data_IF_917526755654
#
_entry.id   IF_917526755654
#
_cell.length_a   1.000
_cell.length_b   1.000
_cell.length_c   1.000
_cell.angle_alpha   90.00
_cell.angle_beta   90.00
_cell.angle_gamma   90.00
#
_symmetry.space_group_name_H-M   'P 1'
#
loop_
_entity.id
_entity.type
_entity.pdbx_description
1 polymer ?
#
# COMPACT_ATOMS: atom_id res chain seq x y z
N UNK A 1 -0.23 2.95 -29.98
CA UNK A 1 0.33 1.77 -29.26
C UNK A 1 -0.78 1.37 -28.48
N UNK A 2 -0.80 -0.05 -28.09
CA UNK A 2 -1.45 -1.12 -27.66
C UNK A 2 -1.47 -0.81 -26.28
N UNK A 3 -0.57 -0.50 -25.43
CA UNK A 3 0.06 -0.05 -24.27
C UNK A 3 -0.57 1.43 -23.83
N UNK A 4 -1.47 2.04 -24.12
CA UNK A 4 -2.21 3.18 -23.41
C UNK A 4 -3.11 3.12 -23.88
N UNK A 5 -4.15 3.03 -22.61
CA UNK A 5 -5.45 3.54 -22.16
C UNK A 5 -6.00 5.04 -22.42
N UNK A 6 -6.83 5.33 -23.86
CA UNK A 6 -7.25 6.44 -23.34
C UNK A 6 -8.87 6.51 -24.00
N UNK A 7 -9.84 7.13 -23.42
CA UNK A 7 -11.25 7.53 -23.61
C UNK A 7 -11.75 6.66 -22.02
N UNK A 8 -12.75 5.78 -22.90
CA UNK A 8 -13.12 5.08 -21.58
C UNK A 8 -13.48 3.61 -21.71
N UNK A 9 -12.33 2.90 -21.04
CA UNK A 9 -12.10 1.75 -20.98
C UNK A 9 -12.77 0.72 -20.33
N UNK A 10 -12.84 -0.14 -20.33
CA UNK A 10 -13.28 -1.28 -19.48
C UNK A 10 -12.95 -2.78 -19.67
N UNK A 11 -11.99 -3.27 -18.27
CA UNK A 11 -11.52 -4.44 -18.21
C UNK A 11 -12.06 -5.51 -17.21
N UNK A 12 -12.41 -6.76 -17.82
CA UNK A 12 -12.98 -8.13 -16.98
C UNK A 12 -12.53 -9.35 -17.66
N UNK A 13 -12.67 -10.29 -16.77
CA UNK A 13 -12.42 -11.68 -17.00
C UNK A 13 -10.66 -11.82 -16.15
N UNK A 14 -10.09 -12.17 -17.53
CA UNK A 14 -8.33 -12.15 -17.73
C UNK A 14 -7.83 -11.09 -18.14
N UNK A 15 -6.97 -10.15 -17.55
CA UNK A 15 -6.16 -9.29 -18.38
C UNK A 15 -4.84 -9.49 -18.17
N UNK A 16 -4.11 -9.28 -19.44
CA UNK A 16 -2.40 -9.34 -18.79
C UNK A 16 -1.60 -8.25 -19.17
N UNK A 17 -1.25 -7.79 -18.73
CA UNK A 17 -0.26 -7.03 -18.94
C UNK A 17 1.11 -7.09 -18.89
N UNK A 18 1.92 -6.49 -20.25
CA UNK A 18 3.38 -6.87 -20.51
C UNK A 18 4.39 -5.37 -20.45
N UNK A 19 4.53 -5.21 -19.65
CA UNK A 19 5.63 -4.15 -19.89
C UNK A 19 4.84 -2.95 -19.21
N UNK A 20 4.96 -1.73 -19.88
CA UNK A 20 4.26 -0.46 -19.41
C UNK A 20 3.05 -0.17 -19.93
N UNK A 21 1.71 -0.30 -19.28
CA UNK A 21 0.22 -0.01 -19.56
C UNK A 21 0.15 1.32 -18.51
N UNK A 22 -0.22 2.44 -19.48
CA UNK A 22 -0.55 3.53 -19.46
C UNK A 22 -2.19 4.20 -19.00
N UNK A 23 -2.51 4.59 -18.15
CA UNK A 23 -4.15 5.27 -18.36
C UNK A 23 -3.61 6.50 -18.40
N UNK A 24 -3.71 7.23 -19.54
CA UNK A 24 -3.44 8.49 -19.81
C UNK A 24 -4.25 9.86 -19.00
N UNK A 25 -4.00 11.10 -19.03
CA UNK A 25 -5.07 12.13 -18.30
C UNK A 25 -6.32 11.76 -19.09
N UNK A 26 -7.45 12.29 -18.67
CA UNK A 26 -8.93 12.47 -19.28
C UNK A 26 -9.10 10.82 -19.73
N UNK A 27 -8.54 9.80 -18.94
CA UNK A 27 -9.20 8.13 -19.77
C UNK A 27 -9.50 7.96 -18.58
N UNK A 28 -10.40 6.87 -18.47
CA UNK A 28 -10.98 5.71 -17.36
C UNK A 28 -10.84 4.97 -17.49
N UNK A 29 -10.65 3.95 -16.85
CA UNK A 29 -10.63 2.61 -16.56
C UNK A 29 -11.38 2.09 -15.45
N UNK A 30 -12.03 1.36 -15.70
CA UNK A 30 -13.05 0.28 -15.10
C UNK A 30 -13.01 -1.09 -14.78
N UNK A 31 -12.58 -1.99 -13.70
CA UNK A 31 -12.40 -2.98 -13.88
C UNK A 31 -13.55 -3.84 -13.38
N UNK A 32 -14.00 -4.78 -13.67
CA UNK A 32 -15.51 -5.46 -13.40
C UNK A 32 -14.77 -6.21 -12.07
N UNK A 33 -15.96 -6.39 -10.96
CA UNK A 33 -15.60 -7.72 -10.19
C UNK A 33 -15.14 -8.88 -10.57
N UNK A 34 -13.99 -9.93 -9.91
CA UNK A 34 -13.68 -11.14 -10.39
C UNK A 34 -12.67 -10.72 -11.23
N UNK A 35 -12.99 -9.90 -11.95
CA UNK A 35 -11.79 -9.40 -12.90
C UNK A 35 -10.10 -9.91 -12.28
N UNK A 36 -9.25 -10.92 -13.14
CA UNK A 36 -7.60 -11.44 -12.73
C UNK A 36 -7.10 -10.34 -13.51
N UNK A 37 -6.10 -9.34 -12.89
CA UNK A 37 -4.94 -8.53 -14.22
C UNK A 37 -3.62 -8.98 -13.48
N UNK A 38 -3.59 -9.99 -14.39
CA UNK A 38 -1.86 -10.95 -14.57
C UNK A 38 -0.87 -9.73 -15.14
N UNK A 39 0.05 -9.69 -14.42
CA UNK A 39 1.75 -9.09 -14.74
C UNK A 39 2.51 -10.13 -15.02
N UNK A 40 2.92 -10.19 -16.41
CA UNK A 40 3.64 -10.94 -17.24
C UNK A 40 5.42 -10.27 -17.37
N UNK A 41 5.92 -11.59 -17.36
CA UNK A 41 7.53 -11.38 -17.16
C UNK A 41 7.85 -9.88 -17.99
N UNK A 42 8.81 -9.23 -17.88
CA UNK A 42 9.47 -7.91 -18.68
C UNK A 42 10.75 -7.42 -18.33
N UNK A 43 11.52 -7.20 -19.14
CA UNK A 43 12.89 -6.63 -19.25
C UNK A 43 13.00 -5.47 -19.48
N UNK A 44 13.29 -4.27 -18.72
CA UNK A 44 13.40 -3.00 -19.43
C UNK A 44 14.38 -3.39 -20.12
N UNK A 45 14.59 -2.56 -21.40
CA UNK A 45 15.62 -2.40 -22.64
C UNK A 45 17.01 -1.99 -21.90
N UNK A 46 16.72 -1.19 -21.03
CA UNK A 46 18.28 -0.70 -20.34
C UNK A 46 17.62 -0.89 -19.03
N UNK A 47 18.39 -2.08 -18.80
CA UNK A 47 18.87 -2.34 -17.55
C UNK A 47 19.54 -1.77 -16.40
N UNK A 48 20.44 -1.32 -17.11
CA UNK A 48 21.65 -0.90 -16.19
C UNK A 48 21.52 1.32 -16.11
N UNK A 49 20.55 1.65 -17.01
CA UNK A 49 20.19 2.93 -16.80
C UNK A 49 20.10 3.56 -15.40
N UNK A 50 20.15 4.63 -15.08
CA UNK A 50 19.94 5.39 -13.95
C UNK A 50 19.06 5.37 -13.80
N UNK A 51 18.08 5.12 -12.62
CA UNK A 51 16.57 5.17 -12.28
C UNK A 51 16.68 6.07 -11.22
N UNK A 52 15.23 6.78 -10.70
CA UNK A 52 14.89 7.43 -10.26
C UNK A 52 14.42 7.10 -9.10
N UNK A 53 14.45 7.68 -7.77
CA UNK A 53 14.14 7.11 -6.34
C UNK A 53 12.90 6.50 -6.92
N UNK A 54 12.62 5.43 -6.11
CA UNK A 54 10.92 4.90 -6.44
C UNK A 54 10.59 4.29 -7.84
N UNK A 55 11.24 4.30 -8.62
CA UNK A 55 10.84 3.93 -10.15
C UNK A 55 10.86 2.54 -10.01
N UNK A 56 9.17 2.20 -10.62
CA UNK A 56 8.81 0.47 -10.57
C UNK A 56 9.90 -0.29 -11.93
N UNK A 57 9.96 -1.79 -11.67
CA UNK A 57 10.61 -2.44 -12.56
C UNK A 57 9.78 -3.48 -12.88
N UNK A 58 10.27 -4.59 -14.41
CA UNK A 58 8.85 -5.01 -14.95
C UNK A 58 8.05 -4.46 -15.80
N UNK A 59 6.87 -5.64 -15.62
CA UNK A 59 5.28 -4.85 -15.80
C UNK A 59 4.53 -3.93 -14.91
N UNK A 60 3.89 -3.49 -15.34
CA UNK A 60 3.09 -2.06 -14.43
C UNK A 60 2.55 -1.14 -15.29
N UNK A 61 1.38 -0.79 -14.06
CA UNK A 61 0.11 0.24 -14.95
C UNK A 61 0.33 1.15 -14.22
N UNK A 62 0.59 2.15 -15.00
CA UNK A 62 0.92 4.07 -14.69
C UNK A 62 -0.74 4.14 -14.73
N UNK A 63 -0.90 4.94 -13.60
CA UNK A 63 -2.56 5.68 -13.93
C UNK A 63 -2.09 7.25 -13.60
N UNK A 64 -2.50 7.95 -15.13
CA UNK A 64 -2.49 9.58 -14.77
C UNK A 64 -4.23 10.04 -15.09
N UNK A 65 -4.76 9.16 -15.46
CA UNK A 65 -6.58 9.19 -15.62
C UNK A 65 -6.94 8.75 -14.12
N UNK A 66 -8.27 7.98 -14.52
CA UNK A 66 -9.51 8.04 -13.58
C UNK A 66 -9.29 6.20 -13.53
N UNK A 67 -9.03 5.27 -12.10
CA UNK A 67 -8.78 4.35 -12.50
C UNK A 67 -9.70 3.47 -11.14
N UNK A 68 -11.35 2.89 -11.77
CA UNK A 68 -12.06 2.40 -10.80
C UNK A 68 -12.13 0.92 -10.64
N UNK A 69 -11.78 0.67 -9.66
CA UNK A 69 -11.55 -0.99 -9.84
C UNK A 69 -12.36 -1.27 -8.54
N UNK A 70 -13.13 -1.96 -8.79
CA UNK A 70 -14.33 -2.01 -7.36
C UNK A 70 -15.05 -3.96 -7.59
N UNK A 71 -14.36 -4.42 -6.75
CA UNK A 71 -14.61 -5.82 -6.91
C UNK A 71 -15.72 -6.03 -5.30
N UNK A 72 -16.02 -7.55 -5.51
CA UNK A 72 -16.70 -7.43 -4.39
C UNK A 72 -16.47 -8.66 -2.91
N UNK A 73 -16.83 -8.69 -1.92
CA UNK A 73 -16.68 -9.73 -1.02
C UNK A 73 -16.77 -11.02 -1.87
N UNK A 74 -17.53 -11.81 -2.48
CA UNK A 74 -17.46 -12.36 -2.73
C UNK A 74 -16.62 -12.74 -4.21
N UNK A 75 -16.72 -11.63 -5.19
CA UNK A 75 -15.71 -11.69 -6.88
C UNK A 75 -14.40 -10.38 -6.24
N UNK A 76 -13.66 -10.50 -5.49
CA UNK A 76 -12.73 -9.76 -5.61
C UNK A 76 -11.70 -9.35 -6.82
N UNK A 77 -11.26 -8.46 -7.15
CA UNK A 77 -10.21 -8.10 -8.42
C UNK A 77 -9.05 -8.21 -7.71
N UNK A 78 -8.62 -9.02 -8.19
CA UNK A 78 -6.75 -9.79 -7.77
C UNK A 78 -6.04 -8.98 -9.18
N UNK A 79 -4.66 -8.37 -8.42
CA UNK A 79 -3.91 -7.93 -8.95
C UNK A 79 -2.12 -8.86 -8.41
N UNK A 80 -1.41 -9.42 -9.63
CA UNK A 80 -0.96 -10.75 -9.20
C UNK A 80 0.24 -10.88 -10.28
N UNK A 81 1.21 -11.08 -10.35
CA UNK A 81 2.06 -11.92 -10.96
C UNK A 81 1.61 -12.96 -11.78
N UNK A 82 1.81 -13.67 -12.86
CA UNK A 82 1.04 -14.73 -13.68
C UNK A 82 1.79 -15.95 -13.33
N UNK A 83 2.61 -16.07 -12.55
CA UNK A 83 3.12 -17.11 -11.88
C UNK A 83 2.71 -17.04 -10.19
N UNK A 84 1.41 -17.78 -9.49
CA UNK A 84 1.40 -17.76 -8.50
C UNK A 84 2.27 -18.17 -7.49
N UNK A 85 3.04 -19.13 -7.77
CA UNK A 85 4.48 -19.04 -7.09
C UNK A 85 5.38 -18.42 -6.63
N UNK A 86 5.46 -17.45 -7.24
CA UNK A 86 6.86 -16.23 -7.62
C UNK A 86 6.54 -15.23 -6.43
N UNK A 87 7.98 -14.92 -6.18
CA UNK A 87 8.31 -14.16 -4.94
C UNK A 87 7.80 -12.75 -4.88
N UNK A 88 8.11 -12.25 -3.71
CA UNK A 88 7.59 -10.58 -3.49
C UNK A 88 8.74 -10.05 -4.47
N UNK A 89 8.10 -8.84 -5.03
CA UNK A 89 8.67 -8.15 -6.48
C UNK A 89 9.01 -8.59 -7.90
N UNK A 90 7.74 -9.98 -8.12
CA UNK A 90 8.28 -10.26 -9.69
C UNK A 90 7.31 -9.16 -10.41
N UNK A 91 6.61 -8.16 -10.04
CA UNK A 91 6.09 -7.33 -10.66
C UNK A 91 6.49 -5.86 -10.37
N UNK A 92 6.29 -4.74 -10.82
CA UNK A 92 6.79 -3.61 -10.75
C UNK A 92 5.21 -2.77 -9.47
N UNK A 93 4.69 -2.84 -9.50
CA UNK A 93 3.01 -2.03 -8.95
C UNK A 93 2.08 -1.15 -10.06
N UNK A 94 1.28 -0.49 -9.25
CA UNK A 94 0.63 0.38 -10.19
C UNK A 94 0.90 1.51 -9.47
N UNK A 95 1.30 2.63 -10.19
CA UNK A 95 1.98 3.81 -9.59
C UNK A 95 0.77 4.47 -10.57
N UNK A 96 0.44 5.56 -9.50
CA UNK A 96 -0.66 6.41 -9.23
C UNK A 96 0.01 7.82 -9.58
N UNK A 97 -0.06 8.77 -10.19
CA UNK A 97 0.75 9.71 -10.53
C UNK A 97 0.17 11.23 -11.18
N UNK A 98 -0.03 11.85 -10.37
CA UNK A 98 -0.77 13.25 -10.94
C UNK A 98 -2.29 12.94 -11.30
N UNK A 99 -2.87 12.21 -10.34
CA UNK A 99 -4.10 11.62 -10.52
C UNK A 99 -5.25 11.57 -9.46
N UNK A 100 -6.39 12.16 -9.86
CA UNK A 100 -7.68 12.09 -8.96
C UNK A 100 -8.45 11.15 -9.50
N UNK A 101 -8.98 10.79 -8.29
CA UNK A 101 -10.48 9.56 -8.71
C UNK A 101 -9.64 8.35 -9.05
N UNK A 102 -8.93 7.69 -8.03
CA UNK A 102 -8.58 6.32 -8.31
C UNK A 102 -9.04 5.59 -6.76
N UNK A 103 -9.96 4.57 -7.55
CA UNK A 103 -10.42 3.86 -6.33
C UNK A 103 -10.38 2.07 -6.07
N UNK A 104 -9.87 1.93 -4.75
CA UNK A 104 -9.18 0.44 -4.78
C UNK A 104 -10.88 -0.47 -3.88
N UNK A 105 -11.92 -1.43 -4.37
CA UNK A 105 -12.83 -1.98 -3.55
C UNK A 105 -12.75 -3.12 -3.46
N UNK A 106 -12.34 -4.04 -2.34
CA UNK A 106 -12.20 -5.44 -2.38
C UNK A 106 -11.39 -5.78 -3.33
N UNK A 107 -9.92 -5.42 -3.82
CA UNK A 107 -9.10 -6.04 -4.49
C UNK A 107 -7.93 -6.63 -3.56
N UNK A 108 -7.37 -7.52 -4.32
CA UNK A 108 -6.06 -8.15 -3.83
C UNK A 108 -4.81 -7.86 -4.44
N UNK A 109 -3.86 -7.45 -3.72
CA UNK A 109 -2.70 -7.54 -4.42
C UNK A 109 -1.59 -8.36 -3.94
N UNK A 110 -0.99 -8.81 -4.84
CA UNK A 110 0.08 -10.13 -4.84
C UNK A 110 1.21 -9.91 -5.79
N UNK A 111 2.67 -9.99 -4.57
CA UNK A 111 4.10 -10.22 -5.61
C UNK A 111 4.38 -9.44 -5.87
N UNK A 112 4.13 -7.79 -5.34
CA UNK A 112 4.44 -6.62 -5.93
C UNK A 112 5.83 -6.11 -5.00
N UNK A 113 6.78 -5.75 -6.28
CA UNK A 113 7.54 -4.67 -5.91
C UNK A 113 7.16 -3.26 -4.94
N UNK A 114 6.09 -2.33 -5.67
CA UNK A 114 5.51 -1.60 -4.63
C UNK A 114 3.58 -1.78 -5.20
N UNK A 115 3.05 -2.70 -4.61
CA UNK A 115 1.64 -3.19 -4.99
C UNK A 115 0.78 -1.71 -5.43
N UNK A 116 0.77 -0.81 -4.39
CA UNK A 116 0.56 0.70 -4.82
C UNK A 116 1.57 1.44 -4.57
N UNK A 117 1.82 2.59 -5.66
CA UNK A 117 3.20 3.59 -5.12
C UNK A 117 2.16 5.37 -5.70
N UNK A 118 1.85 5.77 -4.85
CA UNK A 118 0.90 7.14 -4.79
C UNK A 118 2.05 8.19 -5.01
N UNK A 119 1.84 9.07 -6.03
CA UNK A 119 2.18 10.22 -5.73
C UNK A 119 1.78 11.65 -6.19
N UNK A 120 1.41 12.57 -5.46
CA UNK A 120 0.79 13.59 -6.00
C UNK A 120 -0.60 13.80 -6.31
N UNK A 121 -1.74 12.47 -5.81
CA UNK A 121 -2.62 12.35 -5.85
C UNK A 121 -3.41 12.15 -5.38
N UNK A 122 -4.98 11.71 -5.65
CA UNK A 122 -5.53 11.11 -4.47
C UNK A 122 -6.24 9.73 -4.38
N UNK A 123 -5.99 8.99 -3.89
CA UNK A 123 -6.33 7.56 -3.75
C UNK A 123 -7.53 7.08 -2.71
N UNK A 124 -8.40 6.49 -2.91
CA UNK A 124 -9.10 5.62 -1.87
C UNK A 124 -8.97 3.99 -2.05
N UNK A 125 -8.30 3.10 -0.51
CA UNK A 125 -8.02 1.96 -1.09
C UNK A 125 -8.99 1.46 0.47
N UNK A 126 -10.35 0.37 -0.11
CA UNK A 126 -11.22 0.14 1.08
C UNK A 126 -11.33 -1.32 0.82
N UNK A 127 -11.27 -2.25 2.05
CA UNK A 127 -11.60 -3.53 1.58
C UNK A 127 -10.88 -4.20 1.22
N UNK A 128 -9.55 -4.12 0.67
CA UNK A 128 -8.37 -4.56 0.03
C UNK A 128 -7.26 -5.46 0.73
N UNK A 129 -6.84 -6.47 0.67
CA UNK A 129 -5.73 -7.22 1.08
C UNK A 129 -4.71 -6.99 0.15
N UNK A 130 -3.16 -6.79 0.69
CA UNK A 130 -2.30 -6.65 0.19
C UNK A 130 -1.34 -7.92 1.35
N UNK A 131 -1.22 -9.03 0.06
CA UNK A 131 -0.68 -10.21 0.94
C UNK A 131 1.22 -10.22 0.03
N UNK A 132 2.24 -10.92 0.76
CA UNK A 132 3.67 -11.14 -0.03
C UNK A 132 4.02 -10.23 -0.67
N UNK A 133 3.31 -8.63 -0.95
CA UNK A 133 4.47 -7.86 -1.40
C UNK A 133 5.85 -7.58 -1.06
N UNK A 134 6.29 -6.52 -1.60
CA UNK A 134 7.73 -6.13 -1.30
C UNK A 134 7.42 -4.58 0.19
N UNK A 135 6.49 -3.75 -0.62
CA UNK A 135 5.65 -2.51 -0.22
C UNK A 135 4.31 -2.88 -0.47
N UNK A 136 3.45 -3.22 0.45
CA UNK A 136 2.14 -2.94 0.32
C UNK A 136 1.90 -1.82 -0.49
N UNK A 137 1.84 -0.54 0.31
CA UNK A 137 1.22 0.66 -0.17
C UNK A 137 2.84 1.48 0.11
N UNK A 138 3.05 2.29 -1.18
CA UNK A 138 3.59 3.03 -0.68
C UNK A 138 3.30 4.48 -1.31
N UNK A 139 3.41 5.89 -0.48
CA UNK A 139 2.97 7.09 -0.59
C UNK A 139 3.71 8.22 -0.63
N UNK A 140 3.64 9.22 -1.12
CA UNK A 140 4.32 10.33 -1.14
C UNK A 140 4.11 11.69 -2.18
N UNK A 141 3.88 12.83 -1.19
CA UNK A 141 3.10 13.85 -1.64
C UNK A 141 1.82 13.72 -1.66
N UNK A 142 0.63 12.65 -1.19
CA UNK A 142 -0.66 12.22 -2.15
C UNK A 142 -1.71 12.53 -0.69
N UNK A 143 -2.85 12.25 -0.98
CA UNK A 143 -3.69 12.18 -0.22
C UNK A 143 -4.40 10.81 -0.26
N UNK A 144 -4.39 9.98 0.95
CA UNK A 144 -4.89 8.80 0.94
C UNK A 144 -6.50 8.04 1.93
N UNK A 145 -7.12 7.40 1.49
CA UNK A 145 -7.69 6.97 2.64
C UNK A 145 -7.46 5.20 2.24
N UNK A 146 -6.52 5.06 3.50
CA UNK A 146 -6.51 3.85 3.91
C UNK A 146 -7.43 3.21 4.84
N UNK A 147 -8.37 2.20 4.62
CA UNK A 147 -9.16 1.82 5.59
C UNK A 147 -10.22 0.28 5.46
N UNK A 148 -10.35 -0.42 6.33
CA UNK A 148 -10.77 -1.43 6.27
C UNK A 148 -10.23 -2.18 5.73
N UNK A 149 -8.81 -2.35 5.79
CA UNK A 149 -7.63 -3.70 4.48
C UNK A 149 -7.21 -4.14 5.63
N UNK A 150 -6.69 -5.40 5.06
CA UNK A 150 -5.75 -6.58 5.74
C UNK A 150 -4.53 -6.54 4.81
N UNK A 151 -3.66 -5.71 5.48
CA UNK A 151 -1.87 -5.79 5.05
C UNK A 151 -1.03 -6.48 5.72
N UNK A 152 -0.94 -7.55 5.31
CA UNK A 152 -0.46 -8.82 5.83
C UNK A 152 1.23 -9.45 5.05
N UNK A 153 2.06 -10.05 5.40
CA UNK A 153 2.72 -10.85 4.70
C UNK A 153 4.37 -10.27 3.76
N UNK A 154 3.88 -9.12 4.03
CA UNK A 154 4.43 -7.78 3.35
C UNK A 154 6.36 -7.90 4.17
N UNK A 155 7.44 -7.57 3.09
CA UNK A 155 8.57 -7.00 3.80
C UNK A 155 8.27 -5.23 4.42
N UNK A 156 7.24 -4.51 3.62
CA UNK A 156 6.64 -3.29 4.80
C UNK A 156 5.52 -3.17 3.81
N UNK A 157 4.68 -3.27 4.74
CA UNK A 157 3.23 -3.10 4.94
C UNK A 157 2.36 -1.60 4.51
N UNK A 158 2.93 -0.78 5.05
CA UNK A 158 2.80 0.78 4.51
C UNK A 158 3.82 1.26 4.92
N UNK A 159 4.42 2.20 3.46
CA UNK A 159 5.28 3.24 3.79
C UNK A 159 4.55 4.76 3.37
N UNK A 160 4.48 5.23 4.52
CA UNK A 160 4.02 6.90 4.43
C UNK A 160 5.39 7.38 4.05
N UNK A 161 6.18 8.26 3.05
CA UNK A 161 6.65 8.92 2.99
C UNK A 161 6.66 10.52 3.08
N UNK A 162 5.37 10.91 2.53
CA UNK A 162 4.57 12.02 2.86
C UNK A 162 3.26 12.63 2.33
N UNK A 163 2.34 13.08 2.40
CA UNK A 163 1.45 13.82 2.38
C UNK A 163 0.01 13.39 3.63
N UNK A 164 -1.14 13.89 3.27
CA UNK A 164 -2.14 14.09 4.12
C UNK A 164 -3.26 12.47 4.10
N UNK A 165 -2.35 11.42 4.87
CA UNK A 165 -3.30 10.38 4.73
C UNK A 165 -4.38 10.06 6.29
N UNK A 166 -5.05 9.42 5.53
CA UNK A 166 -6.27 8.68 6.75
C UNK A 166 -6.17 6.78 6.70
N UNK A 167 -5.37 6.72 7.40
CA UNK A 167 -5.16 5.18 7.96
C UNK A 167 -6.02 4.66 9.58
N UNK A 168 -7.14 4.55 8.69
CA UNK A 168 -7.93 4.06 10.11
C UNK A 168 -8.57 2.70 9.43
N UNK A 169 -9.03 1.74 10.79
CA UNK A 169 -9.42 0.77 10.81
C UNK A 169 -8.47 -0.54 9.90
N UNK A 170 -7.57 -0.67 9.67
CA UNK A 170 -6.94 -1.75 9.31
C UNK A 170 -6.33 -2.90 9.58
N UNK A 171 -6.17 -3.72 9.35
CA UNK A 171 -5.51 -4.54 10.17
C UNK A 171 -4.09 -5.17 9.80
N UNK A 172 -3.06 -4.22 10.24
CA UNK A 172 -1.53 -4.22 9.61
C UNK A 172 -0.98 -5.51 10.22
N UNK A 173 -0.51 -6.84 10.10
CA UNK A 173 0.21 -8.03 10.65
C UNK A 173 1.11 -9.18 9.77
N UNK A 174 1.76 -9.19 10.59
CA UNK A 174 2.78 -10.62 10.11
C UNK A 174 3.82 -9.75 8.78
N UNK A 175 3.53 -8.50 8.87
CA UNK A 175 4.76 -8.07 7.72
C UNK A 175 5.86 -8.03 8.48
N UNK A 176 7.29 -7.45 7.76
CA UNK A 176 8.33 -7.63 8.91
C UNK A 176 8.27 -6.26 9.02
N UNK A 177 7.73 -5.24 8.44
CA UNK A 177 7.82 -3.65 9.11
C UNK A 177 6.19 -3.47 8.55
N UNK A 178 5.26 -2.97 9.86
CA UNK A 178 3.87 -2.77 9.54
C UNK A 178 3.64 -1.29 8.84
N UNK A 179 4.18 -0.33 9.79
CA UNK A 179 4.06 1.06 8.65
C UNK A 179 5.58 2.12 9.14
N UNK A 180 5.69 2.10 8.14
CA UNK A 180 7.27 3.18 8.26
C UNK A 180 6.85 4.87 7.91
N UNK A 181 6.99 5.28 8.80
CA UNK A 181 6.82 7.01 8.70
C UNK A 181 7.76 7.84 8.28
N UNK A 182 8.05 8.08 7.47
CA UNK A 182 9.70 9.19 6.92
C UNK A 182 9.33 10.19 7.28
N UNK A 183 8.26 11.09 7.03
CA UNK A 183 7.54 12.32 7.13
C UNK A 183 6.04 12.31 7.68
N UNK A 184 5.63 13.25 8.63
CA UNK A 184 4.81 13.42 9.58
C UNK A 184 4.44 14.57 9.59
N UNK A 185 5.10 15.42 8.85
CA UNK A 185 4.74 17.02 8.75
C UNK A 185 3.46 18.15 8.29
N UNK A 186 2.80 17.21 7.76
CA UNK A 186 1.05 17.61 7.54
C UNK A 186 0.23 16.87 8.30
N UNK A 187 -0.31 17.22 8.09
CA UNK A 187 -1.84 16.83 8.66
C UNK A 187 -1.92 15.09 8.38
N UNK A 188 -1.83 14.05 9.33
CA UNK A 188 -2.31 12.80 9.01
C UNK A 188 -3.27 12.54 10.24
N UNK A 189 -4.37 11.21 9.88
CA UNK A 189 -4.99 10.51 10.94
C UNK A 189 -4.49 9.16 10.90
N UNK A 190 -4.28 8.23 12.02
CA UNK A 190 -3.72 6.67 11.87
C UNK A 190 -3.93 6.79 13.60
N UNK A 191 -4.92 6.36 13.34
CA UNK A 191 -5.99 5.45 14.48
C UNK A 191 -7.16 4.67 13.92
N UNK A 192 -7.42 3.86 15.20
CA UNK A 192 -8.41 2.70 15.04
C UNK A 192 -7.79 1.57 14.27
N UNK A 193 -6.86 1.63 14.23
CA UNK A 193 -6.09 0.38 13.29
C UNK A 193 -5.27 -0.94 14.52
N UNK A 194 -5.29 -2.06 13.85
CA UNK A 194 -4.03 -3.00 14.76
C UNK A 194 -3.46 -3.46 14.31
N UNK A 195 -1.88 -3.20 14.72
CA UNK A 195 -0.45 -3.45 14.23
C UNK A 195 -0.81 -4.69 15.33
N UNK A 196 0.07 -5.90 14.92
CA UNK A 196 0.16 -7.19 15.38
C UNK A 196 1.43 -7.63 14.85
N UNK A 197 2.02 -8.51 15.60
CA UNK A 197 3.00 -9.18 15.33
C UNK A 197 3.81 -9.01 13.45
N UNK A 198 4.61 -8.12 13.63
CA UNK A 198 5.20 -7.25 12.38
C UNK A 198 6.20 -7.59 13.29
N UNK A 199 7.04 -8.14 12.50
CA UNK A 199 8.89 -8.70 12.81
C UNK A 199 9.15 -8.05 13.26
N UNK A 200 10.10 -7.05 12.51
CA UNK A 200 10.84 -5.83 13.07
C UNK A 200 10.37 -5.29 13.71
N UNK A 201 9.50 -4.43 13.25
CA UNK A 201 8.35 -3.16 14.26
C UNK A 201 7.02 -3.39 13.73
N UNK A 202 6.25 -3.01 14.74
CA UNK A 202 5.01 -2.57 14.30
C UNK A 202 5.00 -1.05 13.97
N UNK A 203 5.52 -0.09 14.51
CA UNK A 203 5.47 1.60 13.24
C UNK A 203 7.14 1.93 13.91
N UNK A 204 7.82 2.02 12.48
CA UNK A 204 9.02 2.71 12.57
C UNK A 204 9.29 4.37 12.24
N UNK A 205 9.95 5.22 12.74
CA UNK A 205 9.92 6.48 12.51
C UNK A 205 11.05 6.16 11.55
N UNK A 206 11.12 7.01 10.55
CA UNK A 206 12.24 7.39 9.85
C UNK A 206 13.06 8.71 10.12
N UNK A 207 14.33 8.84 9.95
CA UNK A 207 15.81 9.65 10.64
C UNK A 207 15.08 11.34 10.64
N UNK A 208 14.23 11.45 9.67
CA UNK A 208 14.42 12.93 9.85
C UNK A 208 12.79 13.29 10.29
N UNK A 209 11.80 12.37 11.02
CA UNK A 209 10.49 12.78 11.98
C UNK A 209 11.30 12.91 13.30
N UNK A 210 11.41 14.33 13.49
CA UNK A 210 11.75 14.57 14.98
C UNK A 210 10.89 15.06 16.27
N UNK A 211 10.02 15.24 15.33
CA UNK A 211 8.64 15.31 16.24
C UNK A 211 7.90 14.38 17.03
N UNK A 212 6.76 14.30 18.24
CA UNK A 212 5.91 13.23 18.26
C UNK A 212 4.83 12.80 17.27
N UNK A 213 4.73 11.76 17.44
CA UNK A 213 3.67 11.10 16.15
C UNK A 213 2.58 10.63 16.81
N UNK A 214 1.12 11.17 16.93
CA UNK A 214 0.23 10.40 17.41
C UNK A 214 -0.40 9.48 16.74
N UNK A 215 -0.69 8.01 17.98
CA UNK A 215 -0.78 7.13 17.25
C UNK A 215 -1.58 6.49 18.60
N UNK A 216 -2.20 7.49 18.58
CA UNK A 216 -3.86 6.97 19.85
C UNK A 216 -4.56 6.00 19.36
N UNK A 217 -5.13 5.46 20.24
CA UNK A 217 -6.44 4.72 19.60
C UNK A 217 -6.00 3.73 18.72
N UNK A 218 -5.05 3.35 18.71
CA UNK A 218 -4.68 1.62 17.95
C UNK A 218 -4.60 0.50 18.80
N UNK A 219 -4.74 -0.53 18.23
CA UNK A 219 -4.50 -1.69 19.11
C UNK A 219 -3.14 -2.06 19.16
N UNK A 220 -2.36 -3.07 19.70
CA UNK A 220 -0.75 -2.99 19.26
C UNK A 220 -0.67 -4.91 20.00
N UNK A 221 -1.84 -5.33 20.25
CA UNK A 221 -1.95 -6.51 20.02
C UNK A 221 -1.97 -7.09 21.95
N UNK A 222 -1.58 -8.53 21.83
CA UNK A 222 -1.99 -8.26 23.90
C UNK A 222 -0.71 -8.83 24.28
N UNK A 223 -0.07 -7.66 24.89
CA UNK A 223 1.63 -7.81 25.23
C UNK A 223 1.41 -6.79 26.94
N UNK A 224 2.70 -6.93 27.06
CA UNK A 224 3.45 -6.23 28.14
C UNK A 224 3.69 -4.84 27.47
N UNK A 225 3.36 -3.27 28.23
CA UNK A 225 3.91 -2.22 27.28
C UNK A 225 5.65 -2.35 26.90
N UNK A 226 5.88 -3.14 27.55
CA UNK A 226 7.92 -3.41 27.70
C UNK A 226 7.79 -3.78 25.83
N UNK A 227 7.11 -5.27 25.94
CA UNK A 227 6.90 -5.64 24.45
C UNK A 227 6.70 -5.01 23.30
N UNK A 228 5.53 -3.89 23.35
CA UNK A 228 5.07 -3.01 22.78
C UNK A 228 6.42 -2.45 22.10
N UNK A 229 6.90 -1.59 23.13
CA UNK A 229 7.67 -0.36 22.96
C UNK A 229 8.67 -0.74 22.08
N UNK A 230 9.43 -2.51 22.25
CA UNK A 230 10.45 -2.89 21.45
C UNK A 230 9.98 -2.74 20.13
N UNK A 231 8.72 -2.82 19.88
CA UNK A 231 8.13 -2.96 18.35
C UNK A 231 8.33 -1.30 17.58
N UNK A 232 8.27 -0.11 18.34
CA UNK A 232 8.33 0.50 18.24
C UNK A 232 10.01 1.28 17.73
N UNK A 233 10.38 1.56 16.79
CA UNK A 233 11.17 2.23 16.29
C UNK A 233 11.44 3.80 16.15
N UNK A 234 11.30 4.10 17.21
CA UNK A 234 10.93 5.62 17.74
C UNK A 234 12.62 6.10 18.48
N UNK A 235 12.27 8.00 19.31
CA UNK A 235 13.30 8.30 20.16
C UNK A 235 13.48 7.59 21.23
N UNK A 236 12.79 6.46 21.36
CA UNK A 236 12.88 5.26 22.64
C UNK A 236 14.01 4.54 22.51
N UNK A 237 14.46 4.32 20.96
CA UNK A 237 15.34 3.72 20.33
C UNK A 237 16.67 4.13 19.48
N UNK A 238 16.35 5.69 19.60
CA UNK A 238 17.26 6.46 18.92
C UNK A 238 17.12 7.70 19.38
N UNK A 239 18.33 8.65 20.25
CA UNK A 239 17.83 10.11 20.61
C UNK A 239 17.60 11.70 19.13
N UNK A 240 17.90 10.57 17.78
CA UNK A 240 17.57 11.75 16.81
C UNK A 240 16.26 11.64 16.37
N UNK A 241 14.83 11.23 16.87
CA UNK A 241 13.90 10.21 16.46
C UNK A 241 12.74 11.21 17.47
N UNK A 242 11.57 11.23 16.86
CA UNK A 242 10.55 11.66 17.57
C UNK A 242 10.26 10.54 17.97
N UNK A 243 9.25 10.89 19.33
CA UNK A 243 8.77 9.74 20.08
C UNK A 243 6.85 9.48 19.21
N UNK A 244 6.69 8.32 19.27
CA UNK A 244 5.66 7.53 19.18
C UNK A 244 4.72 7.96 19.97
N UNK A 245 3.55 8.61 20.70
CA UNK A 245 2.43 8.24 21.46
C UNK A 245 1.13 7.56 21.50
N UNK A 246 1.34 6.02 22.05
CA UNK A 246 0.38 5.23 21.86
C UNK A 246 -0.72 5.39 22.68
N UNK A 247 -0.87 6.16 24.23
CA UNK A 247 -2.13 5.86 24.68
C UNK A 247 -3.04 7.26 24.95
N UNK A 248 -4.26 7.07 24.60
CA UNK A 248 -4.51 5.77 25.38
C UNK A 248 -4.75 4.37 24.04
N UNK A 249 -4.85 3.10 24.03
CA UNK A 249 -5.12 2.19 23.33
C UNK A 249 -6.40 1.57 23.45
N UNK A 250 -6.67 1.44 22.18
CA UNK A 250 -7.42 0.42 22.09
C UNK A 250 -7.99 -0.71 22.42
N UNK A 251 -8.63 -1.93 23.22
CA UNK A 251 -8.80 -2.86 23.96
C UNK A 251 -8.87 -4.07 23.02
N UNK A 252 -9.51 -3.79 22.06
CA UNK A 252 -9.70 -4.77 20.80
C UNK A 252 -9.57 -4.28 19.40
N UNK A 253 -8.98 -5.90 19.23
CA UNK A 253 -8.47 -5.28 17.67
C UNK A 253 -9.40 -5.20 16.49
N UNK A 254 -9.31 -4.54 15.70
CA UNK A 254 -9.82 -4.63 13.88
C UNK A 254 -10.62 -6.02 13.57
N UNK A 255 -11.99 -6.52 13.79
CA UNK A 255 -12.07 -7.47 12.96
C UNK A 255 -12.66 -7.26 11.70
N UNK A 256 -12.13 -7.63 10.47
CA UNK A 256 -11.99 -8.06 9.32
C UNK A 256 -12.80 -9.21 8.63
N UNK A 257 -14.43 -9.26 8.93
CA UNK A 257 -14.81 -10.07 8.62
C UNK A 257 -14.83 -10.84 6.76
N UNK A 258 -14.56 -11.79 6.73
CA UNK A 258 -14.80 -12.37 5.36
C UNK A 258 -13.21 -11.81 4.63
N UNK A 259 -12.24 -11.54 5.26
CA UNK A 259 -10.63 -10.89 4.82
C UNK A 259 -9.48 -11.49 5.07
N UNK A 260 -9.29 -12.70 6.25
CA UNK A 260 -8.60 -13.63 6.71
C UNK A 260 -8.32 -14.77 6.04
#
# INVERSE_FOLDING_TARGET
>A
DNNVITGNVYWEGEVRIQGKVVIEKGAVLTIAPGTRVLFMPYTDPDPDRKRGPHELRGSKLMVHGQLIARGTAYEPITFSYYDPNAPAGSWGGIKVQDAEEVYFYNCVFRQAMNAIHSCRSWVAIEYCKFEENQVGILFHNARLFIERNLVRNNVTGIYYLSGEPVISQNRIADNDNGLVIADASQEYLIKDNSFIDNRSYNVGLGERVRRKVDLRKNYWGAGSAQSLELKLFDGRSSLWKGEINYLPMRAEPVILSGME
#
